data_IF_166939697630
#
_entry.id   IF_166939697630
#
_cell.length_a   1.000
_cell.length_b   1.000
_cell.length_c   1.000
_cell.angle_alpha   90.00
_cell.angle_beta   90.00
_cell.angle_gamma   90.00
#
_symmetry.space_group_name_H-M   'P 1'
#
loop_
_entity.id
_entity.type
_entity.pdbx_description
1 polymer ?
#
# COMPACT_ATOMS: atom_id res chain seq x y z
N UNK A 1 19.38 15.46 -49.16
CA UNK A 1 18.51 14.39 -47.84
C UNK A 1 16.98 14.69 -48.65
N UNK A 2 15.93 13.81 -48.98
CA UNK A 2 14.74 13.71 -49.53
C UNK A 2 13.81 14.66 -48.90
N UNK A 3 13.02 15.69 -48.81
CA UNK A 3 12.00 16.06 -48.20
C UNK A 3 11.14 14.71 -46.98
N UNK A 4 10.87 14.19 -48.26
CA UNK A 4 9.77 13.12 -47.73
C UNK A 4 10.29 12.20 -46.92
N UNK A 5 11.79 11.70 -46.78
CA UNK A 5 12.35 10.79 -46.32
C UNK A 5 12.54 12.09 -44.86
N UNK A 6 12.94 13.08 -44.75
CA UNK A 6 13.09 14.04 -43.39
C UNK A 6 11.40 14.05 -42.48
N UNK A 7 10.61 14.07 -43.22
CA UNK A 7 9.41 14.20 -42.71
C UNK A 7 8.67 13.10 -41.99
N UNK A 8 9.31 11.75 -43.06
CA UNK A 8 8.88 10.82 -41.97
C UNK A 8 9.57 10.14 -41.06
N UNK A 9 11.07 10.36 -40.68
CA UNK A 9 11.90 10.43 -39.58
C UNK A 9 11.10 11.49 -38.47
N UNK A 10 10.74 12.84 -38.72
CA UNK A 10 10.00 13.28 -38.14
C UNK A 10 9.01 12.73 -37.39
N UNK A 11 7.96 12.65 -38.42
CA UNK A 11 6.79 11.75 -38.13
C UNK A 11 7.19 10.83 -37.13
N UNK A 12 8.10 9.77 -37.38
CA UNK A 12 8.18 8.56 -36.46
C UNK A 12 8.69 8.82 -34.87
N UNK A 13 9.68 9.94 -34.94
CA UNK A 13 10.25 10.12 -33.96
C UNK A 13 9.49 10.94 -33.12
N UNK A 14 8.15 11.56 -33.85
CA UNK A 14 7.28 12.33 -32.78
C UNK A 14 6.01 11.73 -31.79
N UNK A 15 5.94 10.49 -32.65
CA UNK A 15 5.02 9.18 -32.70
C UNK A 15 5.95 8.53 -31.25
N UNK A 16 7.10 8.11 -31.26
CA UNK A 16 8.06 7.11 -30.65
C UNK A 16 8.02 8.43 -29.35
N UNK A 17 8.42 9.42 -28.69
CA UNK A 17 7.86 10.60 -27.98
C UNK A 17 6.48 10.33 -27.56
N UNK A 18 5.59 10.65 -28.11
CA UNK A 18 4.04 10.54 -27.94
C UNK A 18 3.81 8.74 -26.69
N UNK A 19 4.49 7.82 -27.41
CA UNK A 19 4.70 6.47 -27.02
C UNK A 19 4.99 6.13 -25.47
N UNK A 20 6.13 7.10 -25.17
CA UNK A 20 6.89 7.31 -24.13
C UNK A 20 5.96 8.43 -23.09
N UNK A 21 5.13 8.60 -23.10
CA UNK A 21 4.29 9.59 -22.31
C UNK A 21 3.94 8.87 -21.31
N UNK A 22 4.33 9.60 -19.62
CA UNK A 22 4.70 8.88 -18.61
C UNK A 22 3.54 8.25 -18.06
N UNK A 23 3.52 6.87 -18.16
CA UNK A 23 2.71 6.15 -17.36
C UNK A 23 2.47 6.76 -15.83
N UNK A 24 1.03 7.15 -15.78
CA UNK A 24 0.45 7.33 -14.82
C UNK A 24 1.05 6.45 -13.43
N UNK A 25 1.22 7.05 -11.86
CA UNK A 25 1.61 6.37 -11.04
C UNK A 25 0.55 6.08 -9.97
N UNK A 26 0.81 4.68 -9.71
CA UNK A 26 -0.31 4.03 -8.98
C UNK A 26 -0.05 3.68 -7.42
N UNK A 27 -0.33 4.77 -6.38
CA UNK A 27 -0.18 4.17 -5.23
C UNK A 27 -1.27 3.23 -4.72
N UNK A 28 -1.13 2.08 -3.57
CA UNK A 28 -2.24 1.50 -3.25
C UNK A 28 -1.94 2.15 -1.78
N UNK A 29 -2.71 2.49 -0.91
CA UNK A 29 -2.98 2.80 0.41
C UNK A 29 -3.36 1.81 1.40
N UNK A 30 -2.56 0.97 2.16
CA UNK A 30 -3.23 -0.16 3.06
C UNK A 30 -3.72 0.69 4.32
N UNK A 31 -4.68 0.16 4.84
CA UNK A 31 -5.52 0.96 6.21
C UNK A 31 -5.28 -0.78 6.67
N UNK A 32 -4.41 -0.90 7.66
CA UNK A 32 -4.72 -2.36 8.36
C UNK A 32 -5.57 -2.38 9.35
N UNK A 33 -5.59 -3.84 9.25
CA UNK A 33 -6.92 -4.37 9.78
C UNK A 33 -8.81 -3.72 9.55
N UNK A 34 -9.34 -4.00 9.92
CA UNK A 34 -10.69 -3.45 10.02
C UNK A 34 -12.21 -4.49 10.35
N UNK A 35 -13.24 -3.81 10.25
CA UNK A 35 -14.07 -4.81 10.58
C UNK A 35 -14.16 -5.30 12.69
N UNK A 36 -14.18 -6.59 12.04
CA UNK A 36 -14.07 -7.78 13.31
C UNK A 36 -12.69 -7.27 14.05
N UNK A 37 -11.56 -7.34 12.90
CA UNK A 37 -10.42 -7.65 13.69
C UNK A 37 -10.04 -5.89 13.73
N UNK A 38 -9.68 -5.76 15.10
CA UNK A 38 -9.54 -4.39 16.13
C UNK A 38 -7.80 -4.18 15.73
N UNK A 39 -7.13 -5.21 15.30
CA UNK A 39 -5.55 -4.16 15.80
C UNK A 39 -5.31 -4.48 17.17
N UNK A 40 -4.18 -4.18 17.52
CA UNK A 40 -3.88 -3.41 19.07
C UNK A 40 -4.96 -3.05 19.41
N UNK A 41 -5.34 -2.91 20.54
CA UNK A 41 -6.31 -1.94 21.85
C UNK A 41 -5.46 -1.49 22.48
N UNK A 42 -5.52 -0.04 22.66
CA UNK A 42 -5.64 0.60 23.51
C UNK A 42 -6.63 1.22 24.73
N UNK A 43 -5.96 2.13 25.25
CA UNK A 43 -6.98 2.79 26.34
C UNK A 43 -7.49 3.13 25.80
N UNK A 44 -8.36 4.04 24.77
CA UNK A 44 -9.10 5.05 23.86
C UNK A 44 -9.45 4.71 22.59
N UNK A 45 -8.18 3.51 21.70
CA UNK A 45 -8.61 3.63 20.56
C UNK A 45 -8.45 1.99 20.26
N UNK A 46 -8.41 1.87 19.31
CA UNK A 46 -8.07 0.04 18.64
C UNK A 46 -7.39 0.91 17.32
N UNK A 47 -6.65 0.09 17.05
CA UNK A 47 -5.13 0.10 16.11
C UNK A 47 -6.11 0.23 14.34
N UNK A 48 -7.15 -0.17 14.22
CA UNK A 48 -7.99 -0.44 12.72
C UNK A 48 -8.18 1.19 12.83
N UNK A 49 -8.93 2.17 13.78
CA UNK A 49 -9.26 3.16 13.68
C UNK A 49 -8.33 4.45 13.55
N UNK A 50 -6.95 4.69 13.41
CA UNK A 50 -6.03 5.04 13.63
C UNK A 50 -5.54 4.83 12.19
N UNK A 51 -5.38 3.93 12.04
CA UNK A 51 -4.74 3.19 10.64
C UNK A 51 -5.65 3.91 9.72
N UNK A 52 -6.70 3.37 9.96
CA UNK A 52 -8.13 4.23 8.55
C UNK A 52 -8.02 5.53 8.68
N UNK A 53 -7.98 6.70 9.43
CA UNK A 53 -7.34 7.80 9.82
C UNK A 53 -6.47 8.20 9.17
N UNK A 54 -5.53 7.51 9.05
CA UNK A 54 -3.90 8.21 9.08
C UNK A 54 -4.01 7.83 7.47
N UNK A 55 -4.24 6.91 6.95
CA UNK A 55 -4.59 6.32 5.17
C UNK A 55 -5.01 7.49 5.05
N UNK A 56 -6.54 7.70 5.21
CA UNK A 56 -7.33 8.84 4.32
C UNK A 56 -6.49 10.50 4.56
N UNK A 57 -6.27 10.43 5.71
CA UNK A 57 -5.18 11.87 5.65
C UNK A 57 -4.11 11.90 4.84
N UNK A 58 -3.34 10.94 5.07
CA UNK A 58 -2.62 10.73 3.97
C UNK A 58 -2.83 10.44 2.39
N UNK A 59 -3.52 10.20 1.84
CA UNK A 59 -3.94 9.75 0.92
C UNK A 59 -4.58 11.17 0.06
N UNK A 60 -5.41 11.93 0.74
CA UNK A 60 -6.28 12.42 0.26
C UNK A 60 -5.53 14.09 -0.17
N UNK A 61 -4.34 14.43 0.41
CA UNK A 61 -3.47 15.04 0.21
C UNK A 61 -2.75 14.83 -1.24
N UNK A 62 -2.70 13.60 -1.28
CA UNK A 62 -1.56 12.26 -2.53
C UNK A 62 -2.83 13.15 -3.79
N UNK A 63 -4.45 12.80 -3.53
CA UNK A 63 -5.20 12.82 -4.45
C UNK A 63 -5.18 14.10 -5.33
N UNK A 64 -5.25 15.20 -4.27
CA UNK A 64 -5.33 16.82 -4.84
C UNK A 64 -4.67 17.55 -5.72
N UNK A 65 -3.25 16.42 -5.33
CA UNK A 65 -1.51 17.78 -5.17
C UNK A 65 -1.03 17.15 -6.36
N UNK A 66 -1.21 15.68 -6.37
CA UNK A 66 -0.43 15.09 -7.75
C UNK A 66 -1.29 14.06 -8.86
N UNK A 67 -1.58 14.78 -9.02
CA UNK A 67 -2.29 14.67 -10.43
C UNK A 67 -2.55 13.37 -11.63
N UNK A 68 -0.80 13.02 -11.61
CA UNK A 68 -0.23 11.75 -12.37
C UNK A 68 -0.59 10.86 -11.51
N UNK A 69 -0.71 10.83 -10.37
CA UNK A 69 -0.93 9.66 -8.99
C UNK A 69 -2.78 9.13 -9.09
N UNK A 70 -2.57 7.89 -9.46
CA UNK A 70 -4.16 7.02 -9.07
C UNK A 70 -3.65 6.59 -7.72
N UNK A 71 -4.76 6.86 -6.93
CA UNK A 71 -4.58 6.57 -5.12
C UNK A 71 -5.50 5.29 -4.77
N UNK A 72 -5.23 4.26 -4.51
CA UNK A 72 -6.38 3.31 -4.34
C UNK A 72 -6.49 2.97 -2.98
N UNK A 73 -7.01 2.57 -2.22
CA UNK A 73 -7.20 2.43 -0.62
C UNK A 73 -7.73 0.87 -0.74
N UNK A 74 -7.30 -0.28 0.08
CA UNK A 74 -7.65 -1.31 0.51
C UNK A 74 -9.46 -1.18 1.34
N UNK A 75 -9.52 -0.40 2.11
CA UNK A 75 -10.65 0.31 2.70
C UNK A 75 -10.89 1.78 2.76
N UNK A 76 -11.99 1.94 3.14
CA UNK A 76 -12.02 3.54 3.36
C UNK A 76 -13.17 3.51 4.34
N UNK A 77 -13.50 2.66 4.80
CA UNK A 77 -14.34 2.07 5.94
C UNK A 77 -14.16 1.44 7.15
N UNK A 78 -14.63 1.25 7.99
CA UNK A 78 -14.23 0.23 9.18
C UNK A 78 -15.14 -0.93 8.69
N UNK A 79 -14.08 -1.77 7.60
CA UNK A 79 -14.47 -3.24 7.33
C UNK A 79 -13.35 -3.62 7.29
N UNK A 80 -13.47 -5.61 7.51
CA UNK A 80 -12.74 -6.35 7.48
C UNK A 80 -12.03 -6.42 5.63
N UNK A 81 -10.81 -6.66 5.49
CA UNK A 81 -10.58 -7.04 4.05
C UNK A 81 -9.11 -7.93 4.74
N UNK A 82 -9.31 -9.57 3.97
CA UNK A 82 -8.41 -10.33 4.37
C UNK A 82 -7.14 -9.80 3.73
N UNK A 83 -5.75 -10.50 4.26
CA UNK A 83 -4.72 -10.18 3.72
C UNK A 83 -4.49 -10.85 2.45
N UNK A 84 -4.76 -12.08 1.91
CA UNK A 84 -4.82 -12.26 0.36
C UNK A 84 -5.24 -11.04 -0.48
N UNK A 85 -6.53 -10.76 -0.07
CA UNK A 85 -7.23 -9.39 -1.00
C UNK A 85 -6.61 -8.05 -1.01
N UNK A 86 -5.88 -8.03 0.46
CA UNK A 86 -4.57 -6.42 0.08
C UNK A 86 -3.95 -6.09 -0.80
N UNK A 87 -2.96 -7.90 -1.04
CA UNK A 87 -2.34 -7.85 -2.09
C UNK A 87 -2.82 -8.30 -3.17
N UNK A 88 -4.22 -8.43 -3.63
CA UNK A 88 -4.84 -9.05 -4.95
C UNK A 88 -5.31 -7.32 -5.82
N UNK A 89 -5.32 -6.57 -4.21
CA UNK A 89 -6.13 -4.89 -4.68
C UNK A 89 -4.96 -4.47 -5.32
N UNK A 90 -3.79 -4.60 -5.27
CA UNK A 90 -2.22 -3.91 -5.25
C UNK A 90 -1.91 -4.63 -6.73
N UNK A 91 -2.50 -5.88 -7.36
CA UNK A 91 -1.43 -6.47 -8.17
C UNK A 91 -2.40 -5.85 -9.26
N UNK A 92 -4.15 -6.14 -9.18
CA UNK A 92 -5.03 -6.18 -10.12
C UNK A 92 -5.07 -4.42 -10.09
N UNK A 93 -4.43 -3.63 -9.42
CA UNK A 93 -4.13 -2.17 -9.85
C UNK A 93 -3.01 -2.22 -10.75
N UNK A 94 -2.14 -2.67 -10.89
CA UNK A 94 -0.38 -3.04 -11.03
C UNK A 94 0.06 -1.95 -10.73
N UNK A 95 -0.11 -1.95 -9.34
CA UNK A 95 0.73 -0.69 -7.87
C UNK A 95 1.96 -0.65 -8.29
N UNK A 96 2.37 0.84 -8.35
CA UNK A 96 4.29 1.17 -8.54
C UNK A 96 4.36 1.23 -7.08
N UNK A 97 3.65 1.61 -5.79
CA UNK A 97 3.68 1.47 -4.65
C UNK A 97 2.43 1.14 -4.07
N UNK A 98 2.93 0.19 -3.05
CA UNK A 98 2.16 -0.54 -1.61
C UNK A 98 2.45 -0.01 -0.69
N UNK A 99 2.18 0.46 0.46
CA UNK A 99 2.18 1.35 1.53
C UNK A 99 1.02 0.85 2.62
N UNK A 100 1.69 -0.41 3.60
CA UNK A 100 0.63 -0.25 4.31
C UNK A 100 0.88 0.49 5.66
N UNK A 101 0.05 0.89 6.57
CA UNK A 101 -0.08 1.48 7.56
C UNK A 101 -0.86 0.49 8.60
N UNK A 102 0.23 0.77 9.70
CA UNK A 102 -0.41 0.02 11.02
C UNK A 102 0.41 1.00 12.29
N UNK A 103 -0.54 1.29 13.90
CA UNK A 103 0.21 1.61 14.50
C UNK A 103 0.28 0.45 15.57
N UNK A 104 1.93 0.12 15.72
CA UNK A 104 2.44 -1.13 16.46
C UNK A 104 2.04 -0.49 18.07
N UNK A 105 1.51 -1.48 19.13
CA UNK A 105 1.48 -2.06 20.13
C UNK A 105 2.76 -2.13 20.60
N UNK A 106 3.50 -1.45 21.75
CA UNK A 106 4.39 -1.73 22.65
C UNK A 106 3.57 -2.76 23.54
N UNK A 107 5.08 -4.06 24.21
CA UNK A 107 4.92 -4.26 25.55
C UNK A 107 4.49 -3.50 27.04
N UNK A 108 3.48 -3.93 27.84
CA UNK A 108 3.07 -3.71 29.07
C UNK A 108 4.22 -2.68 29.52
N UNK A 109 4.56 -1.77 29.92
CA UNK A 109 5.74 -0.79 30.69
C UNK A 109 6.84 -0.52 30.12
N UNK A 110 6.72 -0.89 28.04
CA UNK A 110 7.98 -0.14 27.34
C UNK A 110 6.87 1.36 26.97
N UNK A 111 7.88 1.95 26.44
CA UNK A 111 8.03 3.30 26.21
C UNK A 111 8.62 3.91 24.95
N UNK A 112 7.91 3.87 23.55
CA UNK A 112 8.69 4.36 22.45
C UNK A 112 7.65 5.37 21.64
N UNK A 113 7.86 6.66 21.11
CA UNK A 113 7.60 7.51 20.03
C UNK A 113 8.25 7.59 19.09
N UNK A 114 7.88 7.64 18.06
CA UNK A 114 8.59 8.20 17.16
C UNK A 114 7.33 7.39 15.50
N UNK A 115 8.02 7.21 14.57
CA UNK A 115 7.51 6.54 13.02
C UNK A 115 8.56 5.40 13.04
N UNK A 116 8.67 4.46 12.69
CA UNK A 116 9.24 3.25 12.01
C UNK A 116 8.41 2.97 10.36
N UNK A 117 9.70 2.73 9.57
CA UNK A 117 9.18 2.63 8.25
C UNK A 117 9.87 1.21 7.85
N UNK A 118 8.89 0.30 7.79
CA UNK A 118 9.66 -1.46 6.88
C UNK A 118 9.59 -1.24 5.77
N UNK A 119 10.94 -1.73 5.23
CA UNK A 119 11.18 -1.64 3.55
C UNK A 119 11.53 -3.00 3.23
N UNK A 120 11.21 -3.62 2.50
CA UNK A 120 11.44 -5.48 1.92
C UNK A 120 12.93 -5.20 1.35
N UNK A 121 13.97 -5.38 2.41
CA UNK A 121 15.83 -5.59 2.04
C UNK A 121 15.84 -6.50 2.99
N UNK A 122 16.93 -7.23 1.91
CA UNK A 122 17.64 -8.43 2.06
C UNK A 122 18.21 -8.67 3.50
N UNK A 123 19.02 -7.51 3.51
CA UNK A 123 19.70 -7.58 4.85
C UNK A 123 19.02 -7.39 6.32
N UNK A 124 17.82 -7.17 6.31
CA UNK A 124 17.60 -6.94 7.16
C UNK A 124 15.86 -7.72 7.75
N UNK A 125 15.75 -8.72 7.08
CA UNK A 125 14.86 -9.77 6.95
C UNK A 125 14.51 -10.37 8.89
N UNK A 126 15.51 -10.02 9.18
CA UNK A 126 15.16 -10.99 10.84
C UNK A 126 14.81 -9.41 11.66
N UNK A 127 14.90 -8.48 11.77
CA UNK A 127 14.54 -7.28 12.34
C UNK A 127 12.96 -7.24 12.09
N UNK A 128 12.90 -7.28 10.40
CA UNK A 128 11.46 -7.10 10.51
C UNK A 128 10.69 -8.36 10.63
N UNK A 129 10.75 -9.77 10.74
CA UNK A 129 10.06 -10.66 11.04
C UNK A 129 9.46 -11.00 12.09
N UNK A 130 10.03 -10.04 13.48
CA UNK A 130 9.01 -10.03 14.49
C UNK A 130 7.08 -9.60 14.22
N UNK A 131 7.79 -8.47 13.25
CA UNK A 131 6.81 -7.16 12.93
C UNK A 131 5.82 -7.99 12.04
N UNK A 132 6.16 -8.61 10.76
CA UNK A 132 5.25 -9.52 9.88
C UNK A 132 4.76 -10.22 10.28
N UNK A 133 5.33 -11.20 11.18
CA UNK A 133 4.76 -12.13 12.52
C UNK A 133 3.35 -11.83 12.85
N UNK A 134 3.53 -11.01 13.75
CA UNK A 134 2.38 -10.04 14.55
C UNK A 134 1.43 -9.78 13.61
N UNK A 135 1.79 -8.76 12.57
CA UNK A 135 0.75 -8.42 11.66
C UNK A 135 0.23 -9.33 10.78
N UNK A 136 0.74 -10.02 10.58
CA UNK A 136 0.11 -11.06 9.80
C UNK A 136 -0.67 -12.37 10.55
N UNK A 137 -0.72 -11.93 11.47
CA UNK A 137 -1.34 -13.36 12.92
C UNK A 137 -2.59 -13.26 12.88
N UNK A 138 -3.45 -12.76 11.92
CA UNK A 138 -4.65 -12.04 11.47
C UNK A 138 -4.88 -13.46 10.74
N UNK A 139 -3.89 -14.32 9.70
CA UNK A 139 -4.32 -15.40 8.76
C UNK A 139 -5.35 -16.36 9.52
N UNK A 140 -4.67 -16.56 10.83
CA UNK A 140 -4.99 -17.16 11.50
C UNK A 140 -6.94 -17.06 12.01
N UNK A 141 -7.18 -16.27 11.56
CA UNK A 141 -8.79 -15.88 11.98
C UNK A 141 -9.45 -15.84 10.54
N UNK A 142 -8.88 -16.01 9.62
CA UNK A 142 -9.41 -15.74 8.08
C UNK A 142 -10.08 -17.18 7.86
N UNK A 143 -11.38 -17.40 7.76
CA UNK A 143 -12.62 -18.57 7.29
C UNK A 143 -11.69 -19.63 6.57
N UNK A 144 -10.61 -19.10 5.74
CA UNK A 144 -10.10 -19.78 4.04
C UNK A 144 -8.48 -19.79 4.00
N UNK A 145 -8.42 -19.50 5.10
CA UNK A 145 -6.90 -19.44 5.64
C UNK A 145 -6.48 -20.26 4.49
N UNK A 146 -6.13 -21.54 5.09
CA UNK A 146 -5.46 -22.89 4.10
C UNK A 146 -5.76 -22.65 2.84
N UNK A 147 -6.40 -22.19 2.21
CA UNK A 147 -6.89 -22.42 1.17
C UNK A 147 -5.85 -20.98 0.26
N UNK A 148 -5.49 -20.46 0.73
CA UNK A 148 -4.71 -19.22 0.51
C UNK A 148 -2.99 -19.08 1.38
N UNK A 149 -3.06 -19.55 1.98
CA UNK A 149 -1.58 -19.19 2.65
C UNK A 149 -0.92 -20.80 2.64
N UNK A 150 -1.26 -22.06 2.16
CA UNK A 150 -0.16 -23.05 2.57
C UNK A 150 0.68 -23.76 0.96
#
# INVERSE_FOLDING_TARGET
MNRRIVATIILIFSISVALAAKKGFTLVIDAGHGGHDAGALGSFSKEKNINLNVALAFGKPVESNCPNVKVVYTRKTDVFVPLHQRADIANRNKADLFVSIHTNALPKGARAVGLETYTLVMNRAAENFDVAKRENSVILVEKDYQQHYE
#
